data_IF_041900567330
#
_entry.id   IF_041900567330
#
_cell.length_a   1.000
_cell.length_b   1.000
_cell.length_c   1.000
_cell.angle_alpha   90.00
_cell.angle_beta   90.00
_cell.angle_gamma   90.00
#
_symmetry.space_group_name_H-M   'P 1'
#
loop_
_entity.id
_entity.type
_entity.pdbx_description
1 polymer ?
#
# COMPACT_ATOMS: atom_id res chain seq x y z
N UNK A 1 8.45 1.92 12.43
CA UNK A 1 9.22 1.55 11.25
C UNK A 1 10.96 0.66 11.23
N UNK A 2 11.17 0.11 10.09
CA UNK A 2 12.34 -0.64 10.23
C UNK A 2 12.97 -0.58 9.12
N UNK A 3 14.13 -0.15 8.83
CA UNK A 3 15.14 -0.04 8.08
C UNK A 3 15.55 -1.07 7.73
N UNK A 4 16.53 -1.21 6.41
CA UNK A 4 17.52 -2.20 6.45
C UNK A 4 18.59 -1.28 5.16
N UNK A 5 19.48 -1.43 4.88
CA UNK A 5 20.34 -1.20 3.93
C UNK A 5 21.23 -2.10 3.16
N UNK A 6 21.71 -2.62 2.01
CA UNK A 6 21.98 -3.49 1.18
C UNK A 6 22.68 -3.02 0.19
N UNK A 7 24.06 -2.93 -0.14
CA UNK A 7 24.52 -3.41 -1.77
C UNK A 7 25.07 -4.37 -2.20
N UNK A 8 24.68 -5.39 -1.90
CA UNK A 8 25.53 -6.55 -2.20
C UNK A 8 24.15 -8.16 -2.48
N UNK A 9 22.87 -7.19 -2.44
CA UNK A 9 22.25 -8.19 -2.82
C UNK A 9 21.80 -8.47 -4.34
N UNK A 10 21.25 -9.45 -5.26
CA UNK A 10 20.62 -9.54 -6.14
C UNK A 10 19.36 -9.64 -6.16
N UNK A 11 19.05 -8.39 -7.58
CA UNK A 11 17.48 -8.55 -7.56
C UNK A 11 16.46 -9.61 -7.32
N UNK A 12 17.20 -10.54 -7.56
CA UNK A 12 16.12 -11.47 -7.58
C UNK A 12 16.16 -11.96 -5.96
N UNK A 13 17.49 -11.74 -5.37
CA UNK A 13 17.17 -11.83 -3.71
C UNK A 13 16.27 -10.82 -2.99
N UNK A 14 16.29 -9.86 -3.44
CA UNK A 14 15.55 -8.67 -2.56
C UNK A 14 13.86 -8.86 -3.17
N UNK A 15 13.55 -9.24 -4.59
CA UNK A 15 12.49 -9.01 -4.75
C UNK A 15 11.76 -10.52 -4.04
N UNK A 16 12.47 -11.78 -3.42
CA UNK A 16 12.38 -12.75 -2.99
C UNK A 16 12.35 -12.52 -1.04
N UNK A 17 12.85 -11.52 -0.88
CA UNK A 17 12.43 -10.71 0.31
C UNK A 17 11.55 -9.61 0.58
N UNK A 18 11.23 -9.04 -0.39
CA UNK A 18 10.02 -8.36 -0.05
C UNK A 18 8.78 -8.91 -0.36
N UNK A 19 8.41 -10.34 -1.08
CA UNK A 19 7.37 -11.25 -1.12
C UNK A 19 7.52 -11.90 0.14
N UNK A 20 8.17 -12.43 0.61
CA UNK A 20 8.68 -13.12 2.19
C UNK A 20 8.08 -12.03 3.29
N UNK A 21 8.51 -10.54 3.29
CA UNK A 21 7.80 -9.28 4.33
C UNK A 21 6.56 -9.04 3.93
N UNK A 22 5.96 -9.15 2.36
CA UNK A 22 4.60 -8.78 2.35
C UNK A 22 3.63 -10.04 2.74
N UNK A 23 3.95 -11.70 2.82
CA UNK A 23 3.27 -12.26 3.04
C UNK A 23 3.00 -12.75 5.02
N UNK A 24 3.81 -11.81 5.11
CA UNK A 24 3.87 -11.74 7.34
C UNK A 24 2.60 -11.32 7.79
N UNK A 25 1.86 -11.42 8.60
CA UNK A 25 0.76 -11.09 8.70
C UNK A 25 1.19 -9.11 9.60
N UNK A 26 2.45 -9.31 10.40
CA UNK A 26 3.16 -8.54 11.19
C UNK A 26 2.98 -7.20 10.64
N UNK A 27 3.57 -7.49 8.78
CA UNK A 27 4.31 -6.48 8.55
C UNK A 27 2.87 -5.65 7.56
N UNK A 28 2.36 -4.30 7.44
CA UNK A 28 1.59 -3.26 7.15
C UNK A 28 2.40 -2.82 5.99
N UNK A 29 3.57 -2.74 5.19
CA UNK A 29 3.30 -2.33 4.18
C UNK A 29 4.83 -2.59 4.42
N UNK A 30 5.80 -3.06 3.05
CA UNK A 30 7.38 -2.87 2.90
C UNK A 30 7.31 -2.35 1.19
N UNK A 31 8.37 -1.67 1.37
CA UNK A 31 9.07 -1.31 0.14
C UNK A 31 10.26 -0.83 -0.02
N UNK A 32 10.70 -0.77 -0.88
CA UNK A 32 12.30 -0.15 -1.34
C UNK A 32 12.57 1.07 -2.09
N UNK A 33 13.97 1.86 -1.33
CA UNK A 33 14.19 3.17 -2.69
C UNK A 33 15.70 2.66 -2.96
N UNK A 34 15.84 3.30 -4.32
CA UNK A 34 17.53 3.33 -4.38
C UNK A 34 18.69 4.69 -3.45
N UNK A 35 19.43 4.00 -2.96
CA UNK A 35 20.02 4.94 -2.18
C UNK A 35 21.86 5.09 -2.58
N UNK A 36 22.50 5.74 -2.68
CA UNK A 36 23.91 5.73 -2.72
C UNK A 36 24.58 5.56 -0.96
N UNK A 37 25.21 4.47 -1.26
CA UNK A 37 26.05 3.85 0.17
C UNK A 37 27.11 4.17 0.25
N UNK A 38 27.83 3.75 1.02
CA UNK A 38 29.59 4.70 1.38
C UNK A 38 30.64 3.81 0.09
N UNK A 39 31.60 4.34 -0.25
CA UNK A 39 32.37 4.15 -1.20
C UNK A 39 31.54 4.08 -2.31
N UNK A 40 30.60 5.11 -2.63
CA UNK A 40 29.77 5.56 -3.93
C UNK A 40 28.95 4.09 -4.43
N UNK A 41 29.04 3.08 -3.82
CA UNK A 41 28.19 2.09 -4.49
C UNK A 41 26.80 2.29 -4.12
N UNK A 42 26.02 1.92 -5.30
CA UNK A 42 24.56 1.60 -5.62
C UNK A 42 24.19 0.70 -4.67
N UNK A 43 22.71 1.20 -3.93
CA UNK A 43 22.25 0.09 -2.91
C UNK A 43 20.58 0.44 -2.82
N UNK A 44 20.51 -0.78 -1.99
CA UNK A 44 19.04 -0.33 -1.51
C UNK A 44 18.63 -0.03 -0.03
N UNK A 45 18.00 0.67 0.13
CA UNK A 45 17.20 1.02 1.79
C UNK A 45 15.45 0.28 1.67
N UNK A 46 15.70 -1.33 2.02
CA UNK A 46 14.57 -1.48 2.47
C UNK A 46 13.67 -0.96 3.80
N UNK A 47 12.60 -0.37 3.52
CA UNK A 47 11.62 0.17 4.68
C UNK A 47 10.36 -0.79 5.03
N UNK A 48 10.27 -0.88 5.99
CA UNK A 48 9.24 -1.89 6.98
C UNK A 48 8.14 -1.41 7.85
N UNK A 49 6.71 -1.21 7.23
CA UNK A 49 6.11 -0.75 8.45
C UNK A 49 5.27 -1.88 9.31
N UNK A 50 5.85 -1.71 10.62
CA UNK A 50 5.07 -2.92 11.33
C UNK A 50 4.53 -2.36 12.77
N UNK A 51 3.48 -2.99 13.50
CA UNK A 51 3.19 -2.46 14.73
C UNK A 51 4.48 -2.88 15.69
N UNK A 52 4.23 -2.09 16.74
CA UNK A 52 5.82 -1.71 17.44
C UNK A 52 5.67 -3.15 18.19
N UNK A 53 4.74 -3.72 18.47
CA UNK A 53 4.91 -5.42 19.24
C UNK A 53 5.54 -6.35 18.28
N UNK A 54 5.31 -5.98 17.34
CA UNK A 54 6.14 -7.34 16.32
C UNK A 54 7.74 -6.69 15.12
N UNK A 55 8.03 -5.95 16.01
CA UNK A 55 9.48 -5.22 15.18
C UNK A 55 10.42 -5.89 15.38
N UNK A 56 10.44 -7.02 16.55
CA UNK A 56 11.70 -7.37 16.74
C UNK A 56 11.62 -9.09 15.87
N UNK A 57 9.97 -9.27 15.56
CA UNK A 57 10.09 -10.60 14.99
C UNK A 57 10.43 -10.23 13.62
N UNK A 58 9.68 -9.09 12.95
CA UNK A 58 10.24 -8.30 11.29
C UNK A 58 11.68 -8.21 11.31
N UNK A 59 12.00 -7.65 12.31
CA UNK A 59 13.56 -7.04 12.11
C UNK A 59 14.39 -8.46 11.71
N UNK A 60 14.34 -9.48 12.71
CA UNK A 60 15.03 -10.92 12.65
C UNK A 60 15.01 -11.24 11.22
N UNK A 61 13.61 -11.45 10.18
CA UNK A 61 13.24 -11.72 9.10
C UNK A 61 14.52 -10.95 7.91
N UNK A 62 14.48 -9.59 8.30
CA UNK A 62 15.18 -9.03 7.71
C UNK A 62 16.76 -9.21 7.58
N UNK A 63 17.41 -9.01 9.00
CA UNK A 63 18.69 -9.94 8.97
C UNK A 63 19.33 -11.35 8.34
N UNK A 64 18.34 -11.90 8.63
CA UNK A 64 18.01 -13.68 8.34
C UNK A 64 18.12 -14.01 6.66
N UNK A 65 17.35 -12.85 6.14
CA UNK A 65 16.87 -13.02 4.59
C UNK A 65 17.54 -11.79 3.69
N UNK A 66 18.81 -10.62 4.29
CA UNK A 66 19.24 -10.08 3.77
C UNK A 66 20.69 -10.48 3.83
N UNK A 67 21.78 -9.42 2.88
CA UNK A 67 23.08 -9.54 3.38
C UNK A 67 23.20 -8.60 4.66
N UNK A 68 22.77 -7.74 5.25
CA UNK A 68 22.74 -6.89 6.21
C UNK A 68 23.08 -7.12 7.82
N UNK A 69 24.14 -6.95 8.11
CA UNK A 69 24.84 -7.39 9.49
C UNK A 69 23.94 -6.80 10.81
N UNK A 70 23.05 -5.73 9.99
CA UNK A 70 22.49 -4.50 10.91
C UNK A 70 20.60 -4.27 10.49
N UNK A 71 19.82 -4.00 11.31
CA UNK A 71 19.06 -2.94 10.80
C UNK A 71 18.54 -2.33 12.18
N UNK A 72 17.50 -1.04 11.36
CA UNK A 72 17.60 0.30 12.64
C UNK A 72 15.72 0.14 12.14
N UNK A 73 15.46 0.50 13.71
CA UNK A 73 13.73 0.59 13.95
C UNK A 73 13.58 2.24 14.57
N UNK A 74 12.83 2.55 14.37
CA UNK A 74 12.15 3.60 15.33
C UNK A 74 10.61 3.15 15.12
N UNK A 75 10.23 4.13 16.30
CA UNK A 75 8.51 4.85 16.17
C UNK A 75 8.36 5.71 15.80
N UNK A 76 7.22 5.47 14.33
CA UNK A 76 6.73 6.74 14.15
C UNK A 76 4.73 6.71 14.39
N UNK A 77 4.78 8.00 13.96
CA UNK A 77 3.37 8.97 14.25
C UNK A 77 2.60 8.13 12.77
N UNK A 78 1.65 8.53 12.69
CA UNK A 78 0.42 8.61 11.55
C UNK A 78 -0.92 9.08 12.03
N UNK A 79 -1.43 10.22 11.47
CA UNK A 79 -2.35 10.86 11.50
C UNK A 79 -3.24 9.83 9.84
N UNK A 80 -3.82 9.45 10.23
CA UNK A 80 -5.01 8.95 9.13
C UNK A 80 -6.54 9.24 9.19
N UNK A 81 -6.69 9.31 8.17
CA UNK A 81 -8.54 9.73 7.65
C UNK A 81 -9.47 7.94 8.71
N UNK A 82 -10.53 8.46 9.05
CA UNK A 82 -11.89 7.83 9.57
C UNK A 82 -11.90 6.94 8.22
N UNK A 83 -12.02 6.18 8.16
CA UNK A 83 -12.83 4.71 7.30
C UNK A 83 -14.30 4.40 7.22
N UNK A 84 -15.14 4.97 5.83
CA UNK A 84 -16.21 3.87 6.04
C UNK A 84 -16.36 3.25 4.49
N UNK A 85 -16.85 1.92 4.30
CA UNK A 85 -16.98 1.17 3.13
C UNK A 85 -18.41 1.23 2.55
N UNK A 86 -18.66 1.58 1.30
CA UNK A 86 -20.14 1.50 0.88
C UNK A 86 -19.78 0.87 -0.38
N UNK A 87 -21.43 0.68 -0.79
CA UNK A 87 -21.47 -0.20 -2.33
C UNK A 87 -22.34 0.71 -3.15
N UNK A 88 -22.19 1.01 -4.60
CA UNK A 88 -22.93 1.63 -5.39
C UNK A 88 -23.10 0.44 -6.70
N UNK A 89 -24.24 0.23 -6.99
CA UNK A 89 -24.27 -0.22 -8.68
C UNK A 89 -23.92 0.44 -9.18
N UNK A 90 -22.93 -0.47 -10.45
CA UNK A 90 -22.01 0.02 -11.58
C UNK A 90 -22.39 -1.34 -12.78
N UNK A 91 -22.59 -0.86 -13.69
CA UNK A 91 -22.58 -2.23 -14.93
C UNK A 91 -23.14 -3.18 -14.95
N UNK A 92 -24.21 -3.77 -14.00
CA UNK A 92 -24.71 -4.73 -13.25
C UNK A 92 -24.49 -5.38 -12.50
N UNK A 93 -23.46 -4.98 -11.90
CA UNK A 93 -22.00 -5.25 -10.62
C UNK A 93 -22.28 -4.44 -9.37
N UNK A 94 -21.58 -4.61 -8.35
CA UNK A 94 -21.01 -3.85 -7.22
C UNK A 94 -19.91 -3.43 -6.86
N UNK A 95 -19.99 -1.78 -7.03
CA UNK A 95 -18.29 -1.11 -6.83
C UNK A 95 -18.55 -0.55 -5.28
N UNK A 96 -17.52 -1.47 -4.69
CA UNK A 96 -17.17 -0.52 -2.73
C UNK A 96 -16.35 0.33 -3.16
N UNK A 97 -16.72 1.49 -2.38
CA UNK A 97 -16.15 2.77 -2.44
C UNK A 97 -16.03 2.82 -0.64
N UNK A 98 -14.52 3.54 -0.94
CA UNK A 98 -14.07 4.09 0.58
C UNK A 98 -14.31 5.14 0.83
N UNK A 99 -15.05 5.68 1.60
CA UNK A 99 -14.27 7.13 2.32
C UNK A 99 -13.97 7.32 3.71
N UNK A 100 -13.25 8.38 2.86
CA UNK A 100 -12.48 8.96 4.05
C UNK A 100 -12.81 10.56 4.98
N UNK A 101 -12.69 10.31 5.76
CA UNK A 101 -13.26 10.97 6.73
C UNK A 101 -12.46 12.11 7.85
N UNK A 102 -12.36 13.65 8.01
CA UNK A 102 -11.19 14.28 9.04
C UNK A 102 -12.51 15.03 9.42
N UNK A 103 -12.29 14.89 10.62
CA UNK A 103 -13.19 15.59 11.47
C UNK A 103 -14.58 15.56 11.23
N UNK A 104 -15.27 14.35 10.42
CA UNK A 104 -16.20 13.96 10.47
C UNK A 104 -17.14 14.74 9.39
N UNK A 105 -16.19 15.16 8.43
CA UNK A 105 -16.68 15.80 6.95
C UNK A 105 -15.68 14.68 5.90
N UNK A 106 -16.65 14.64 4.31
CA UNK A 106 -15.84 13.84 3.73
C UNK A 106 -14.70 14.35 2.84
N UNK A 107 -13.46 14.05 3.07
CA UNK A 107 -12.48 14.23 2.15
C UNK A 107 -12.20 14.17 0.59
N UNK A 108 -12.59 12.93 0.87
CA UNK A 108 -12.49 11.47 -0.43
C UNK A 108 -13.16 10.62 -0.42
N UNK A 109 -13.70 10.28 -1.63
CA UNK A 109 -14.28 8.79 -2.11
C UNK A 109 -13.46 7.96 -3.46
N UNK A 110 -13.28 7.12 -2.79
CA UNK A 110 -12.69 6.31 -4.39
C UNK A 110 -13.07 4.94 -4.67
N UNK A 111 -13.04 4.67 -5.16
CA UNK A 111 -13.54 3.39 -5.89
C UNK A 111 -12.18 1.80 -5.40
N UNK A 112 -12.62 0.89 -4.73
CA UNK A 112 -12.12 -0.09 -4.63
C UNK A 112 -11.40 -0.79 -6.19
N UNK A 113 -9.86 -1.21 -6.89
CA UNK A 113 -9.85 -1.31 -7.73
C UNK A 113 -9.92 -2.55 -8.00
N UNK A 114 -10.01 -3.44 -7.39
CA UNK A 114 -10.25 -5.20 -7.45
C UNK A 114 -11.81 -5.31 -7.91
N UNK A 115 -12.99 -4.57 -7.39
CA UNK A 115 -14.25 -4.42 -8.10
C UNK A 115 -14.16 -3.79 -9.68
N UNK A 116 -13.25 -2.51 -9.51
CA UNK A 116 -13.31 -2.07 -11.38
C UNK A 116 -12.22 -3.05 -11.85
N UNK A 117 -11.48 -3.50 -11.83
CA UNK A 117 -10.76 -4.75 -12.78
C UNK A 117 -11.88 -6.05 -12.77
N UNK A 118 -13.11 -6.71 -12.08
CA UNK A 118 -13.63 -7.63 -12.03
C UNK A 118 -14.74 -7.11 -12.86
N UNK A 119 -15.48 -5.75 -12.77
CA UNK A 119 -16.39 -4.78 -13.51
C UNK A 119 -15.87 -4.82 -14.78
N UNK A 120 -14.86 -4.07 -15.05
CA UNK A 120 -14.48 -4.13 -16.38
C UNK A 120 -14.12 -5.61 -17.30
N UNK A 121 -13.28 -6.69 -16.72
CA UNK A 121 -13.58 -7.89 -17.71
C UNK A 121 -14.47 -8.70 -18.01
N UNK A 122 -15.88 -8.71 -16.52
CA UNK A 122 -17.11 -9.07 -16.92
C UNK A 122 -17.95 -8.15 -17.84
N UNK A 123 -17.78 -7.03 -18.08
CA UNK A 123 -18.44 -6.05 -19.18
C UNK A 123 -17.28 -6.09 -20.30
N UNK A 124 -16.40 -6.53 -20.86
CA UNK A 124 -15.45 -6.52 -22.20
C UNK A 124 -14.91 -5.24 -22.07
N UNK A 125 -14.73 -3.92 -21.08
CA UNK A 125 -14.65 -2.57 -21.30
C UNK A 125 -12.98 -2.44 -20.70
N UNK A 126 -12.60 -0.76 -21.17
CA UNK A 126 -11.19 -0.90 -20.57
C UNK A 126 -11.85 -0.22 -19.23
N UNK A 127 -10.44 -0.68 -18.07
CA UNK A 127 -10.14 -0.45 -16.97
C UNK A 127 -10.52 1.17 -17.05
N UNK A 128 -10.08 1.69 -17.50
CA UNK A 128 -10.10 3.69 -17.67
C UNK A 128 -11.61 4.04 -17.85
N UNK A 129 -12.44 3.29 -18.85
CA UNK A 129 -13.74 3.32 -19.04
C UNK A 129 -14.75 3.23 -17.92
N UNK A 130 -14.46 2.05 -16.90
CA UNK A 130 -14.83 1.82 -15.80
C UNK A 130 -14.77 2.74 -14.68
N UNK A 131 -13.73 3.25 -14.70
CA UNK A 131 -12.69 4.47 -13.87
C UNK A 131 -13.72 5.60 -13.90
N UNK A 132 -14.16 6.19 -15.51
CA UNK A 132 -14.27 7.26 -15.43
C UNK A 132 -15.93 7.18 -15.12
N UNK A 133 -16.95 5.68 -15.57
CA UNK A 133 -18.21 6.08 -15.25
C UNK A 133 -18.40 5.69 -13.40
N UNK A 134 -17.25 5.29 -12.71
CA UNK A 134 -16.86 5.44 -10.83
C UNK A 134 -17.41 6.50 -10.43
N UNK A 135 -16.30 7.03 -10.92
CA UNK A 135 -16.20 8.32 -10.72
C UNK A 135 -17.81 9.63 -11.08
N UNK A 136 -17.92 9.26 -12.23
CA UNK A 136 -19.45 10.13 -12.54
C UNK A 136 -20.51 9.84 -11.05
N UNK A 137 -20.64 8.54 -10.80
CA UNK A 137 -21.24 7.66 -9.93
C UNK A 137 -21.03 8.07 -8.50
N UNK A 138 -19.55 8.63 -8.11
CA UNK A 138 -19.02 9.16 -7.38
C UNK A 138 -19.62 10.48 -7.17
N UNK A 139 -19.43 11.31 -7.78
CA UNK A 139 -19.43 12.73 -8.02
C UNK A 139 -21.14 12.78 -7.94
N UNK A 140 -21.89 12.01 -8.56
CA UNK A 140 -23.62 12.46 -8.23
C UNK A 140 -23.87 12.52 -6.98
N UNK A 141 -23.36 10.89 -6.02
CA UNK A 141 -23.63 10.95 -4.78
C UNK A 141 -23.08 11.57 -3.78
N UNK A 142 -21.88 12.10 -4.09
CA UNK A 142 -21.01 12.43 -2.89
C UNK A 142 -20.29 14.33 -3.36
N UNK A 143 -20.45 14.36 -4.52
CA UNK A 143 -19.81 15.58 -5.20
C UNK A 143 -19.99 16.50 -4.08
N UNK A 144 -21.32 16.87 -4.00
CA UNK A 144 -21.37 18.31 -3.08
C UNK A 144 -21.57 17.84 -1.55
N UNK A 145 -20.98 16.88 -1.04
CA UNK A 145 -20.51 16.15 0.05
C UNK A 145 -18.67 16.34 0.30
N UNK A 146 -18.45 16.32 -0.46
CA UNK A 146 -16.84 16.40 -0.46
C UNK A 146 -15.90 17.85 -0.17
N UNK A 147 -15.24 18.04 0.52
CA UNK A 147 -15.03 19.04 1.23
C UNK A 147 -13.59 19.72 0.29
#
# INVERSE_FOLDING_TARGET
>A
MIECQVDDMTGEALGYLLRLLESQAEVLDVFYSPVKMKKDRPGVLITVLTPNKDKKSVAKILLKESSSFGVRYYDSERLILEREFTQVALLGGWLQLKIGYLDGKIIKVTPEYDDLVNLARDNHLALSQVYQKALAVIEEKYGSQIE
#
